data_IF_590498755799
#
_entry.id   IF_590498755799
#
_cell.length_a   1.000
_cell.length_b   1.000
_cell.length_c   1.000
_cell.angle_alpha   90.00
_cell.angle_beta   90.00
_cell.angle_gamma   90.00
#
_symmetry.space_group_name_H-M   'P 1'
#
loop_
_entity.id
_entity.type
_entity.pdbx_description
1 polymer ?
#
# COMPACT_ATOMS: atom_id res chain seq x y z
N UNK A 1 3.15 7.03 -12.48
CA UNK A 1 3.75 8.35 -11.64
C UNK A 1 3.23 9.36 -12.31
N UNK A 2 3.26 9.58 -13.83
CA UNK A 2 3.43 10.87 -14.19
C UNK A 2 1.71 11.42 -14.36
N UNK A 3 1.03 10.02 -14.28
CA UNK A 3 -0.85 10.15 -14.07
C UNK A 3 -1.11 10.67 -12.91
N UNK A 4 0.06 10.47 -11.59
CA UNK A 4 -0.68 10.83 -10.49
C UNK A 4 -0.22 12.24 -10.07
N UNK A 5 0.84 12.74 -11.17
CA UNK A 5 1.48 14.26 -10.80
C UNK A 5 0.48 15.39 -11.76
N UNK A 6 -0.38 14.35 -12.58
CA UNK A 6 -1.09 15.29 -13.47
C UNK A 6 -2.58 15.29 -12.71
N UNK A 7 -2.73 14.59 -11.87
CA UNK A 7 -4.06 15.04 -11.45
C UNK A 7 -3.35 15.45 -9.86
N UNK A 8 -2.44 15.92 -9.75
CA UNK A 8 -1.96 16.86 -8.38
C UNK A 8 -1.45 16.27 -7.21
N UNK A 9 -1.35 15.30 -7.30
CA UNK A 9 -1.16 14.01 -6.11
C UNK A 9 0.24 14.81 -5.22
N UNK A 10 0.07 14.89 -3.95
CA UNK A 10 1.20 15.34 -3.37
C UNK A 10 1.95 14.55 -2.77
N UNK A 11 1.01 12.99 -2.76
CA UNK A 11 2.26 12.31 -1.62
C UNK A 11 2.28 10.77 -2.36
N UNK A 12 2.84 9.53 -3.13
CA UNK A 12 2.26 8.60 -3.24
C UNK A 12 2.70 7.47 -2.41
N UNK A 13 1.87 6.26 -2.79
CA UNK A 13 1.91 5.22 -1.77
C UNK A 13 1.60 3.76 -2.69
N UNK A 14 3.35 3.28 -2.38
CA UNK A 14 3.30 1.94 -3.09
C UNK A 14 2.88 0.89 -1.84
N UNK A 15 2.10 0.41 -1.96
CA UNK A 15 1.16 -1.20 -1.53
C UNK A 15 1.88 -2.49 -1.81
N UNK A 16 3.37 -2.18 -2.14
CA UNK A 16 3.77 -3.43 -2.45
C UNK A 16 3.62 -3.59 -4.05
N UNK A 17 4.92 -5.11 -4.09
CA UNK A 17 4.90 -5.50 -5.54
C UNK A 17 5.23 -4.55 -6.85
N UNK A 18 6.04 -3.80 -6.60
CA UNK A 18 6.82 -2.82 -7.68
C UNK A 18 7.47 -3.30 -8.82
N UNK A 19 8.29 -4.46 -8.76
CA UNK A 19 8.94 -5.29 -9.12
C UNK A 19 8.35 -6.55 -9.32
N UNK A 20 8.31 -7.36 -10.78
CA UNK A 20 8.43 -8.88 -10.85
C UNK A 20 9.62 -9.40 -11.27
N UNK A 21 10.16 -8.53 -12.32
CA UNK A 21 11.91 -8.61 -12.89
C UNK A 21 12.88 -8.10 -12.06
N UNK A 22 13.87 -8.53 -11.86
CA UNK A 22 14.94 -7.56 -10.59
C UNK A 22 15.74 -7.18 -11.18
N UNK A 23 15.82 -7.16 -13.06
CA UNK A 23 16.18 -6.70 -13.77
C UNK A 23 16.28 -5.05 -13.86
N UNK A 24 14.72 -4.49 -14.03
CA UNK A 24 14.13 -3.41 -13.96
C UNK A 24 14.46 -2.65 -12.79
N UNK A 25 15.11 -3.29 -11.51
CA UNK A 25 15.38 -2.47 -10.25
C UNK A 25 15.97 -1.40 -10.97
N UNK A 26 16.90 -0.98 -10.69
CA UNK A 26 18.08 0.26 -11.54
C UNK A 26 17.04 0.74 -12.01
N UNK A 27 16.38 0.85 -13.29
CA UNK A 27 15.90 1.57 -13.92
C UNK A 27 14.34 2.06 -13.10
N UNK A 28 13.63 1.04 -12.34
CA UNK A 28 12.80 1.76 -11.18
C UNK A 28 12.66 2.80 -10.37
N UNK A 29 14.48 2.50 -9.43
CA UNK A 29 15.02 3.48 -8.71
C UNK A 29 15.18 4.83 -9.21
N UNK A 30 16.08 4.50 -10.42
CA UNK A 30 15.95 6.17 -11.47
C UNK A 30 14.96 6.59 -11.68
N UNK A 31 13.70 6.27 -11.71
CA UNK A 31 12.64 6.78 -11.96
C UNK A 31 11.53 7.25 -10.78
N UNK A 32 11.83 6.57 -9.76
CA UNK A 32 11.41 7.12 -8.37
C UNK A 32 12.33 8.43 -7.84
N UNK A 33 13.64 8.30 -8.18
CA UNK A 33 14.59 9.32 -8.09
C UNK A 33 14.05 10.48 -8.44
N UNK A 34 13.80 10.37 -9.77
CA UNK A 34 13.55 11.40 -10.67
C UNK A 34 12.46 12.13 -10.75
N UNK A 35 11.46 11.26 -10.51
CA UNK A 35 10.12 11.67 -10.02
C UNK A 35 10.00 12.19 -8.33
N UNK A 36 10.63 12.12 -7.77
CA UNK A 36 10.40 12.08 -6.27
C UNK A 36 10.13 14.04 -6.09
N UNK A 37 10.76 14.81 -6.90
CA UNK A 37 10.49 16.27 -6.69
C UNK A 37 9.08 16.56 -6.89
N UNK A 38 8.28 15.94 -7.11
CA UNK A 38 6.68 16.20 -7.87
C UNK A 38 5.95 15.86 -6.48
N UNK A 39 6.35 15.19 -5.65
CA UNK A 39 5.55 14.81 -4.55
C UNK A 39 5.98 15.52 -3.45
N UNK A 40 5.28 16.48 -3.15
CA UNK A 40 6.39 17.16 -1.23
C UNK A 40 6.03 16.81 -0.47
N UNK A 41 5.04 15.62 -0.03
CA UNK A 41 4.97 15.07 0.85
C UNK A 41 5.54 13.62 0.69
N UNK A 42 6.34 13.53 0.00
CA UNK A 42 7.30 12.37 -0.62
C UNK A 42 6.63 11.20 -0.98
N UNK A 43 7.03 9.86 -1.11
CA UNK A 43 6.63 8.14 -1.82
C UNK A 43 7.20 7.44 -0.78
N UNK A 44 6.05 6.70 -0.21
CA UNK A 44 6.27 5.39 0.99
C UNK A 44 5.70 4.23 0.18
N UNK A 45 6.59 3.46 0.37
CA UNK A 45 6.48 2.09 0.12
C UNK A 45 6.47 0.96 1.26
N UNK A 46 5.96 -0.01 0.80
CA UNK A 46 5.91 -1.04 1.81
C UNK A 46 5.72 -2.48 1.10
N UNK A 47 6.99 -3.45 2.21
CA UNK A 47 6.62 -4.74 0.81
C UNK A 47 5.52 -5.67 0.46
N UNK A 48 5.74 -6.19 -0.67
CA UNK A 48 4.84 -7.32 -1.10
C UNK A 48 5.40 -8.48 -1.17
N UNK A 49 5.13 -9.98 -1.37
CA UNK A 49 5.60 -10.82 -1.26
C UNK A 49 7.02 -11.11 -2.62
N UNK A 50 6.35 -10.02 -3.62
CA UNK A 50 7.13 -10.57 -4.90
C UNK A 50 8.79 -10.05 -4.83
N UNK A 51 8.76 -9.08 -3.61
CA UNK A 51 10.49 -8.55 -3.17
C UNK A 51 10.93 -9.52 -2.81
N UNK A 52 10.16 -10.29 -1.96
CA UNK A 52 11.24 -11.26 -1.76
C UNK A 52 11.00 -12.70 -2.10
N UNK A 53 10.36 -12.86 -2.70
CA UNK A 53 10.65 -13.84 -4.11
C UNK A 53 11.41 -13.24 -5.13
N UNK A 54 11.83 -12.42 -5.46
CA UNK A 54 12.61 -11.68 -6.59
C UNK A 54 14.15 -11.43 -5.65
N UNK A 55 14.35 -10.91 -4.39
CA UNK A 55 15.69 -11.11 -3.83
C UNK A 55 15.66 -9.64 -3.20
N UNK A 56 14.36 -9.55 -2.02
CA UNK A 56 14.39 -8.49 -1.13
C UNK A 56 15.94 -7.31 -1.08
N UNK A 57 16.81 -8.21 -0.27
CA UNK A 57 17.56 -7.32 -0.30
C UNK A 57 18.69 -6.84 -1.55
N UNK A 58 18.15 -7.12 -2.92
CA UNK A 58 18.97 -6.59 -3.61
C UNK A 58 18.16 -5.43 -3.56
N UNK A 59 16.33 -5.56 -3.74
CA UNK A 59 15.56 -4.32 -3.93
C UNK A 59 15.92 -3.39 -2.96
N UNK A 60 16.01 -4.03 -1.80
CA UNK A 60 15.96 -2.87 -0.27
C UNK A 60 17.04 -1.88 -0.97
N UNK A 61 18.50 -2.59 -1.20
CA UNK A 61 20.03 -1.56 -1.20
C UNK A 61 19.52 -0.47 -2.45
N UNK A 62 18.64 -0.75 -3.60
CA UNK A 62 18.59 0.03 -4.63
C UNK A 62 17.36 1.06 -4.41
N UNK A 63 16.60 0.56 -3.66
CA UNK A 63 15.97 1.68 -2.72
C UNK A 63 16.36 2.82 -1.78
N UNK A 64 17.21 1.98 -1.01
CA UNK A 64 17.70 3.13 -0.22
C UNK A 64 18.65 4.38 -0.71
N UNK A 65 18.90 3.91 -2.80
CA UNK A 65 19.75 4.54 -3.10
C UNK A 65 18.72 6.30 -3.47
N UNK A 66 17.41 5.74 -3.01
CA UNK A 66 16.73 6.84 -3.57
C UNK A 66 15.59 7.49 -2.55
N UNK A 67 14.97 8.74 -2.94
CA UNK A 67 14.32 8.98 -0.75
C UNK A 67 13.23 8.52 -0.86
N UNK A 68 12.95 7.66 -1.59
CA UNK A 68 11.40 6.85 -0.86
C UNK A 68 11.52 6.26 0.38
N UNK A 69 10.65 6.21 1.02
CA UNK A 69 10.24 6.21 2.72
C UNK A 69 9.81 4.87 2.67
N UNK A 70 10.74 3.62 2.70
CA UNK A 70 10.35 2.57 3.20
C UNK A 70 10.13 2.31 4.30
N UNK A 71 8.86 1.52 4.78
CA UNK A 71 8.02 1.79 6.21
C UNK A 71 8.16 -0.06 6.26
N UNK A 72 8.40 -0.32 7.54
CA UNK A 72 8.34 -1.90 7.38
C UNK A 72 8.27 -2.30 9.36
N UNK A 73 7.05 -2.17 9.35
CA UNK A 73 6.49 -2.10 10.90
C UNK A 73 6.76 -0.66 11.36
N UNK A 74 6.28 0.16 10.64
CA UNK A 74 7.14 1.57 11.56
C UNK A 74 6.28 2.50 10.74
N UNK A 75 6.11 3.78 10.89
CA UNK A 75 5.54 4.90 11.13
C UNK A 75 6.68 6.06 10.38
N UNK A 76 6.16 7.17 9.75
CA UNK A 76 6.23 8.44 9.03
C UNK A 76 5.22 9.66 9.49
N UNK A 77 5.32 10.82 9.52
CA UNK A 77 4.64 12.05 9.63
C UNK A 77 4.43 13.11 8.57
N UNK A 78 3.47 13.08 7.72
CA UNK A 78 2.73 14.35 7.17
C UNK A 78 2.70 15.31 7.83
N UNK A 79 3.63 16.45 8.02
CA UNK A 79 3.06 17.65 8.95
C UNK A 79 2.87 19.18 7.90
N UNK A 80 1.96 19.23 8.20
CA UNK A 80 0.94 21.11 7.29
C UNK A 80 0.43 21.74 8.49
N UNK A 81 1.00 22.76 8.39
CA UNK A 81 0.61 24.10 9.65
C UNK A 81 0.03 23.46 11.08
N UNK A 82 0.95 22.89 11.49
CA UNK A 82 1.29 22.37 12.60
C UNK A 82 0.13 20.96 13.03
N UNK A 83 -0.63 20.23 11.96
CA UNK A 83 -0.94 19.10 11.66
C UNK A 83 -0.44 17.66 11.55
N UNK A 84 -0.43 16.64 11.77
CA UNK A 84 -0.11 15.64 11.20
C UNK A 84 -1.35 14.53 10.63
N UNK A 85 -0.41 13.90 9.48
CA UNK A 85 -1.02 12.91 8.98
C UNK A 85 0.01 11.79 9.05
N UNK A 86 -0.10 10.67 9.82
CA UNK A 86 0.61 9.71 10.00
C UNK A 86 0.33 8.36 8.76
N UNK A 87 1.57 7.81 8.59
CA UNK A 87 1.82 7.13 7.44
C UNK A 87 2.16 6.26 8.30
N UNK A 88 1.66 4.52 8.56
CA UNK A 88 2.08 3.50 9.08
C UNK A 88 1.83 2.72 8.08
N UNK A 89 3.27 1.47 8.02
CA UNK A 89 3.47 0.56 7.16
C UNK A 89 3.63 -0.72 7.74
N UNK A 90 3.39 -1.36 7.36
CA UNK A 90 3.16 -3.17 7.98
C UNK A 90 4.37 -3.95 6.61
N UNK A 91 5.14 -4.95 7.01
CA UNK A 91 5.65 -5.96 6.14
C UNK A 91 4.43 -6.83 5.59
N UNK A 92 4.83 -7.84 4.97
CA UNK A 92 4.33 -9.10 4.16
C UNK A 92 3.97 -10.17 4.93
N UNK A 93 2.87 -10.43 5.72
CA UNK A 93 2.79 -11.56 6.39
C UNK A 93 3.49 -12.93 5.83
N UNK A 94 3.91 -13.68 6.89
CA UNK A 94 4.16 -14.91 5.82
C UNK A 94 3.61 -16.10 6.34
N UNK A 95 2.60 -16.22 7.21
CA UNK A 95 1.98 -17.24 8.55
C UNK A 95 0.89 -17.75 7.55
N UNK A 96 0.00 -18.41 8.10
CA UNK A 96 -1.33 -18.90 7.40
C UNK A 96 -2.13 -18.92 8.49
N UNK A 97 -3.56 -18.53 8.55
CA UNK A 97 -4.78 -19.10 9.22
C UNK A 97 -4.31 -18.26 10.51
N UNK A 98 -5.08 -18.80 11.84
CA UNK A 98 -4.86 -17.99 13.14
C UNK A 98 -3.39 -17.06 13.40
N UNK A 99 -2.58 -18.15 13.06
CA UNK A 99 -0.84 -17.67 12.95
C UNK A 99 -0.70 -16.26 12.28
N UNK A 100 -1.42 -16.11 11.28
CA UNK A 100 -1.32 -14.88 10.34
C UNK A 100 -2.03 -13.65 11.05
N UNK A 101 -2.88 -14.22 11.60
CA UNK A 101 -4.15 -12.94 12.22
C UNK A 101 -2.79 -12.25 13.25
N UNK A 102 -2.43 -13.46 14.05
CA UNK A 102 -1.33 -12.53 15.22
C UNK A 102 0.04 -12.19 14.78
N UNK A 103 0.37 -12.39 13.43
CA UNK A 103 1.58 -12.18 12.89
C UNK A 103 0.85 -10.48 12.53
N UNK A 104 0.00 -10.35 12.05
CA UNK A 104 -0.53 -9.19 11.03
C UNK A 104 -0.75 -8.14 12.63
N UNK A 105 -1.80 -8.72 13.58
CA UNK A 105 -1.51 -7.68 14.95
C UNK A 105 -0.48 -7.15 15.58
N UNK A 106 0.42 -7.63 15.58
CA UNK A 106 1.65 -7.69 16.23
C UNK A 106 2.62 -6.77 15.24
N UNK A 107 2.88 -6.85 13.83
CA UNK A 107 2.99 -5.90 12.98
C UNK A 107 2.46 -4.42 12.73
N UNK A 108 1.13 -4.21 12.73
CA UNK A 108 0.04 -3.59 13.29
C UNK A 108 0.59 -2.64 14.50
N UNK A 109 0.43 -3.77 15.78
CA UNK A 109 1.08 -2.84 17.17
C UNK A 109 2.25 -2.36 16.99
N UNK A 110 3.55 -2.83 16.10
CA UNK A 110 4.57 -2.39 16.01
C UNK A 110 4.61 -0.77 15.31
N UNK A 111 3.77 -0.73 13.77
CA UNK A 111 3.82 0.05 13.06
C UNK A 111 3.27 1.32 13.67
N UNK A 112 1.76 1.19 14.56
CA UNK A 112 1.25 2.18 15.78
C UNK A 112 2.17 2.42 16.53
N UNK A 113 3.06 2.06 17.05
CA UNK A 113 3.43 2.33 18.37
C UNK A 113 4.20 4.08 18.42
N UNK A 114 3.98 4.40 19.46
CA UNK A 114 3.97 6.43 19.33
C UNK A 114 3.26 7.21 18.36
N UNK A 115 2.49 6.58 17.55
CA UNK A 115 1.32 7.03 17.14
C UNK A 115 0.59 8.23 17.74
N UNK A 116 0.52 9.47 18.27
CA UNK A 116 -0.66 9.83 19.03
C UNK A 116 -2.57 9.34 19.14
N UNK A 117 -2.79 9.21 20.09
CA UNK A 117 -4.00 8.55 20.50
C UNK A 117 -5.35 9.63 19.69
N UNK A 118 -5.95 9.22 18.57
CA UNK A 118 -6.78 9.87 17.99
C UNK A 118 -6.36 10.38 16.55
N UNK A 119 -5.05 10.98 16.18
CA UNK A 119 -4.04 11.06 15.01
C UNK A 119 -4.98 10.62 14.21
N UNK A 120 -4.78 11.10 13.08
CA UNK A 120 -5.49 10.86 11.50
C UNK A 120 -3.80 9.37 10.81
N UNK A 121 -4.75 7.95 10.60
CA UNK A 121 -3.37 7.53 10.12
C UNK A 121 -4.26 6.48 8.65
N UNK A 122 -3.13 6.72 7.92
CA UNK A 122 -2.89 5.87 6.59
C UNK A 122 -2.12 4.95 7.08
N UNK A 123 -2.99 3.76 7.03
CA UNK A 123 -2.32 1.68 6.93
C UNK A 123 -2.11 1.69 5.50
N UNK A 124 -0.77 1.24 5.28
CA UNK A 124 -0.43 1.08 4.10
C UNK A 124 0.00 -0.41 4.07
N UNK A 125 -0.59 -1.63 3.76
CA UNK A 125 0.23 -2.90 3.71
C UNK A 125 -0.10 -3.75 2.07
N UNK A 126 0.57 -4.50 2.06
CA UNK A 126 0.00 -5.02 1.22
C UNK A 126 -1.23 -6.53 0.60
N UNK A 127 -0.78 -7.10 1.60
CA UNK A 127 -2.16 -8.08 2.05
C UNK A 127 -2.76 -7.53 2.54
N UNK A 128 -4.52 -7.60 1.29
CA UNK A 128 -5.74 -7.35 1.88
C UNK A 128 -6.60 -7.68 2.86
N UNK A 129 -6.02 -8.63 3.71
CA UNK A 129 -6.66 -8.89 5.22
C UNK A 129 -5.85 -7.60 6.30
N UNK A 130 -5.13 -7.32 6.05
CA UNK A 130 -4.65 -5.96 7.13
C UNK A 130 -5.66 -4.94 7.00
N UNK A 131 -6.77 -5.02 6.02
CA UNK A 131 -8.23 -4.35 6.37
C UNK A 131 -8.84 -4.70 7.87
N UNK A 132 -9.01 -5.48 8.12
CA UNK A 132 -9.26 -5.89 9.56
C UNK A 132 -8.59 -5.29 10.84
N UNK A 133 -7.40 -5.24 10.39
CA UNK A 133 -6.20 -4.48 11.30
C UNK A 133 -6.74 -2.98 11.34
N UNK A 134 -6.77 -2.42 10.19
CA UNK A 134 -6.59 -1.06 10.20
C UNK A 134 -7.80 -0.37 10.84
N UNK A 135 -8.93 -1.17 10.27
CA UNK A 135 -10.48 -1.46 11.55
C UNK A 135 -10.55 -1.59 12.89
N UNK A 136 -9.84 -2.42 13.27
CA UNK A 136 -9.51 -2.50 14.71
C UNK A 136 -8.76 -1.67 15.58
N UNK A 137 -7.35 -1.10 14.95
CA UNK A 137 -6.70 0.11 15.33
C UNK A 137 -7.05 1.29 15.28
N UNK A 138 -8.34 1.99 14.48
CA UNK A 138 -9.01 2.97 14.16
C UNK A 138 -8.36 3.76 12.77
N UNK A 139 -7.30 3.33 11.59
CA UNK A 139 -6.99 3.90 10.94
C UNK A 139 -7.87 4.68 9.81
N UNK A 140 -7.72 5.97 9.91
CA UNK A 140 -8.51 6.65 8.67
C UNK A 140 -8.81 5.96 7.65
N UNK A 141 -7.92 5.49 7.00
CA UNK A 141 -7.96 5.31 5.71
C UNK A 141 -6.90 3.65 5.96
N UNK A 142 -7.60 2.60 5.65
CA UNK A 142 -6.09 1.20 5.07
C UNK A 142 -6.27 1.13 3.45
N UNK A 143 -4.59 1.30 3.17
CA UNK A 143 -4.50 1.05 1.65
C UNK A 143 -3.89 -0.42 1.60
N UNK A 144 -4.01 -0.91 0.60
CA UNK A 144 -3.86 -2.22 0.32
C UNK A 144 -3.75 -2.82 -1.33
N UNK A 145 -2.80 -3.99 -1.82
CA UNK A 145 -2.91 -4.25 -2.99
C UNK A 145 -3.16 -5.77 -3.40
N UNK A 146 -1.86 -6.48 -3.62
CA UNK A 146 -1.83 -8.26 -3.81
C UNK A 146 -3.05 -9.04 -4.57
N UNK A 147 -4.05 -8.56 -4.34
CA UNK A 147 -5.44 -9.33 -5.30
C UNK A 147 -5.46 -8.81 -6.78
N UNK A 148 -5.04 -8.38 -7.15
CA UNK A 148 -5.04 -7.75 -8.73
C UNK A 148 -6.63 -7.64 -9.16
N UNK A 149 -7.15 -7.30 -7.85
CA UNK A 149 -8.67 -7.41 -7.82
C UNK A 149 -9.04 -9.11 -8.74
N UNK A 150 -8.55 -10.09 -8.59
CA UNK A 150 -8.82 -11.26 -9.53
C UNK A 150 -8.60 -11.36 -10.49
N UNK A 151 -8.28 -10.13 -11.11
CA UNK A 151 -8.26 -10.00 -12.58
C UNK A 151 -9.17 -10.63 -13.72
N UNK A 152 -10.11 -11.22 -12.87
CA UNK A 152 -11.58 -11.49 -13.72
C UNK A 152 -12.63 -10.92 -13.19
N UNK A 153 -13.76 -10.44 -13.75
CA UNK A 153 -14.75 -10.05 -13.38
C UNK A 153 -15.81 -10.40 -14.03
N UNK A 154 -17.37 -9.95 -13.73
CA UNK A 154 -18.12 -10.07 -14.29
C UNK A 154 -19.39 -8.77 -13.82
N UNK A 155 -19.56 -7.95 -14.69
CA UNK A 155 -20.65 -6.85 -13.71
C UNK A 155 -19.96 -6.23 -13.12
N UNK A 156 -18.42 -5.56 -13.11
CA UNK A 156 -18.00 -5.28 -11.96
C UNK A 156 -17.75 -5.83 -10.49
N UNK A 157 -17.94 -7.23 -10.58
CA UNK A 157 -17.53 -8.02 -9.12
C UNK A 157 -16.58 -9.38 -9.49
N UNK A 158 -15.82 -9.86 -8.69
CA UNK A 158 -15.16 -10.97 -8.67
C UNK A 158 -15.88 -11.90 -9.12
N UNK A 159 -15.01 -12.90 -10.12
CA UNK A 159 -15.90 -14.22 -10.86
C UNK A 159 -15.46 -15.32 -9.42
N UNK A 160 -14.01 -15.05 -8.77
CA UNK A 160 -13.72 -15.91 -8.01
C UNK A 160 -12.45 -14.72 -6.82
N UNK A 161 -12.99 -15.42 -5.77
CA UNK A 161 -12.81 -14.83 -4.58
C UNK A 161 -11.70 -15.64 -3.09
N UNK A 162 -10.76 -15.70 -3.41
CA UNK A 162 -9.84 -16.78 -2.63
C UNK A 162 -9.58 -15.30 -1.46
N UNK A 163 -10.21 -13.94 -1.43
CA UNK A 163 -9.46 -13.33 -0.38
C UNK A 163 -11.08 -12.64 0.27
N UNK A 164 -11.06 -12.67 1.38
CA UNK A 164 -11.90 -11.34 2.04
C UNK A 164 -12.52 -10.47 1.38
N UNK A 165 -11.69 -9.46 1.36
CA UNK A 165 -11.07 -8.19 0.66
C UNK A 165 -10.51 -8.68 -0.84
N UNK A 166 -11.51 -8.29 -2.19
CA UNK A 166 -10.93 -8.68 -2.96
C UNK A 166 -10.36 -7.45 -3.77
N UNK A 167 -10.96 -6.44 -3.87
CA UNK A 167 -11.22 -5.29 -4.79
C UNK A 167 -12.27 -3.97 -4.05
N UNK A 168 -11.78 -2.78 -4.42
CA UNK A 168 -12.70 -1.16 -4.23
C UNK A 168 -12.60 -0.84 -2.96
N UNK A 169 -13.68 -0.39 -2.12
CA UNK A 169 -13.93 0.32 -1.41
C UNK A 169 -14.85 -0.57 -0.18
N UNK A 170 -14.21 -0.62 0.76
CA UNK A 170 -14.94 -0.94 2.51
C UNK A 170 -14.80 -0.40 3.38
N UNK A 171 -15.58 -0.06 3.94
CA UNK A 171 -16.02 0.30 5.63
C UNK A 171 -16.66 -0.30 6.88
N UNK A 172 -16.25 -0.20 8.10
CA UNK A 172 -16.86 -0.29 9.01
C UNK A 172 -17.95 0.50 9.53
N UNK A 173 -17.91 1.59 8.66
CA UNK A 173 -18.97 2.52 8.98
C UNK A 173 -18.43 3.92 9.68
N UNK A 174 -17.12 3.81 10.14
CA UNK A 174 -16.30 5.11 11.06
C UNK A 174 -14.91 4.86 10.00
N UNK A 175 -13.78 3.70 10.07
CA UNK A 175 -12.79 3.93 9.12
C UNK A 175 -12.89 2.93 7.74
N UNK A 176 -12.19 3.20 6.82
CA UNK A 176 -11.90 3.03 4.96
C UNK A 176 -11.14 1.78 5.31
N UNK A 177 -11.34 0.96 3.60
CA UNK A 177 -10.23 0.24 3.44
C UNK A 177 -10.52 0.43 2.22
N UNK A 178 -8.94 0.28 1.18
CA UNK A 178 -9.50 0.10 -0.20
C UNK A 178 -8.14 -1.15 -0.82
N UNK A 179 -8.69 -1.70 -1.18
CA UNK A 179 -8.43 -2.86 -2.18
C UNK A 179 -8.10 -2.35 -3.21
N UNK A 180 -6.98 -2.38 -3.69
CA UNK A 180 -6.12 -1.56 -4.82
C UNK A 180 -6.11 -3.14 -6.05
N UNK A 181 -6.60 -2.81 -7.44
CA UNK A 181 -6.79 -3.88 -8.07
C UNK A 181 -4.86 -3.43 -9.17
N UNK A 182 -4.27 -2.76 -8.52
CA UNK A 182 -2.95 -2.51 -9.28
C UNK A 182 -2.83 -2.15 -10.43
N UNK A 183 -1.90 -1.90 -11.25
CA UNK A 183 -1.60 -1.22 -12.58
C UNK A 183 -0.73 -2.76 -13.42
N UNK A 184 -0.28 -3.23 -12.66
CA UNK A 184 0.25 -4.72 -13.35
C UNK A 184 -0.80 -5.46 -13.46
N UNK A 185 0.08 -7.19 -14.08
CA UNK A 185 -0.59 -8.02 -13.79
C UNK A 185 -0.28 -9.21 -14.21
N UNK A 186 -0.72 -10.29 -13.20
CA UNK A 186 -0.24 -11.52 -12.87
C UNK A 186 -0.75 -12.56 -13.79
N UNK A 187 -1.74 -12.19 -14.53
CA UNK A 187 -2.21 -13.09 -15.59
C UNK A 187 -1.83 -12.00 -17.03
N UNK A 188 -1.61 -12.49 -18.37
CA UNK A 188 -1.49 -11.77 -19.42
C UNK A 188 -2.74 -10.61 -19.53
N UNK A 189 -3.97 -11.05 -19.24
CA UNK A 189 -4.93 -10.37 -19.76
C UNK A 189 -5.87 -10.25 -18.38
N UNK A 190 -6.49 -9.22 -18.55
CA UNK A 190 -7.67 -8.85 -17.55
C UNK A 190 -9.09 -8.78 -17.96
N UNK A 191 -10.34 -9.66 -17.25
CA UNK A 191 -11.47 -9.26 -18.22
C UNK A 191 -12.22 -9.04 -16.62
N UNK A 192 -12.76 -7.73 -17.23
CA UNK A 192 -14.18 -6.77 -16.59
C UNK A 192 -13.51 -6.81 -14.97
N UNK A 193 -12.00 -5.93 -15.31
CA UNK A 193 -11.28 -5.72 -14.17
C UNK A 193 -9.84 -5.00 -14.46
N UNK A 194 -10.16 -3.40 -14.86
CA UNK A 194 -9.25 -2.70 -15.61
C UNK A 194 -8.48 -1.98 -14.53
N UNK A 195 -7.08 -2.16 -14.94
CA UNK A 195 -5.79 -1.63 -14.32
C UNK A 195 -6.38 -0.36 -13.38
N UNK A 196 -5.63 0.19 -12.33
CA UNK A 196 -5.98 1.32 -12.02
C UNK A 196 -5.24 2.05 -10.92
N UNK A 197 -5.13 3.09 -10.84
CA UNK A 197 -4.17 4.37 -9.75
C UNK A 197 -5.32 4.90 -9.47
N UNK A 198 -5.03 4.79 -7.95
CA UNK A 198 -6.30 5.53 -6.88
C UNK A 198 -5.65 6.98 -6.42
N UNK A 199 -6.97 7.40 -6.68
CA UNK A 199 -6.41 9.29 -6.51
C UNK A 199 -7.47 9.52 -5.09
N UNK A 200 -7.07 9.75 -3.90
CA UNK A 200 -7.69 9.91 -2.45
C UNK A 200 -7.03 11.74 -1.67
N UNK A 201 -8.10 12.08 -1.76
CA UNK A 201 -8.41 13.66 -1.87
C UNK A 201 -8.69 13.40 0.21
N UNK A 202 -8.08 13.66 0.90
CA UNK A 202 -7.99 14.13 2.40
C UNK A 202 -8.33 15.49 2.75
N UNK A 203 -9.52 15.61 3.30
CA UNK A 203 -9.91 17.05 4.07
C UNK A 203 -9.84 16.67 5.26
N UNK A 204 -9.34 18.00 6.05
CA UNK A 204 -9.51 18.65 7.19
C UNK A 204 -11.14 18.76 7.46
N UNK A 205 -11.38 18.30 9.03
CA UNK A 205 -12.84 18.25 9.20
C UNK A 205 -12.85 19.79 10.26
#
# INVERSE_FOLDING_TARGET
IDRARSEGAQVLFFTGDLIDDIRHMPEAADTLKEKYPAFPDGIYYVWGNHEYYRGKDYIEKELLKTPVKLLVNDHDAITRDGESLYVAGVDYPWSRGRAMEIEMDSMTDEAFRGIPAGAPVVLLAHHSAFLDEGFRKGAAITLTGHTHGTQFGLFGRPIITPFTYTRGLYSDGKNVGYVSRGDASWFPFRFSCPRELVIITFHRK
#
